data_IF_465322056133
#
_entry.id   IF_465322056133
#
_cell.length_a   1.000
_cell.length_b   1.000
_cell.length_c   1.000
_cell.angle_alpha   90.00
_cell.angle_beta   90.00
_cell.angle_gamma   90.00
#
_symmetry.space_group_name_H-M   'P 1'
#
loop_
_entity.id
_entity.type
_entity.pdbx_description
1 polymer ?
#
# COMPACT_ATOMS: atom_id res chain seq x y z
N UNK A 1 -35.32 8.63 -16.61
CA UNK A 1 -33.82 9.27 -16.36
C UNK A 1 -33.15 9.71 -15.31
N UNK A 2 -34.11 10.36 -14.51
CA UNK A 2 -33.22 10.14 -12.79
C UNK A 2 -32.92 8.74 -12.17
N UNK A 3 -33.51 7.88 -13.03
CA UNK A 3 -32.60 6.19 -12.06
C UNK A 3 -31.09 6.19 -12.86
N UNK A 4 -30.59 6.85 -13.94
CA UNK A 4 -29.76 6.79 -14.46
C UNK A 4 -28.45 7.65 -13.91
N UNK A 5 -28.88 9.01 -13.67
CA UNK A 5 -27.98 9.74 -12.96
C UNK A 5 -27.71 9.55 -11.38
N UNK A 6 -28.74 8.81 -10.71
CA UNK A 6 -28.58 8.18 -9.91
C UNK A 6 -27.43 7.08 -9.30
N UNK A 7 -27.71 6.22 -10.70
CA UNK A 7 -26.72 5.28 -10.78
C UNK A 7 -25.17 5.57 -11.13
N UNK A 8 -25.25 6.25 -12.04
CA UNK A 8 -24.01 6.75 -11.99
C UNK A 8 -23.03 7.70 -11.12
N UNK A 9 -23.81 8.40 -10.37
CA UNK A 9 -23.53 8.86 -8.78
C UNK A 9 -22.92 7.73 -7.99
N UNK A 10 -23.61 6.79 -7.63
CA UNK A 10 -23.27 5.38 -7.07
C UNK A 10 -22.13 4.78 -7.44
N UNK A 11 -21.97 4.71 -8.40
CA UNK A 11 -20.49 4.20 -9.13
C UNK A 11 -19.81 4.78 -9.02
N UNK A 12 -19.52 6.31 -9.05
CA UNK A 12 -18.71 7.40 -8.70
C UNK A 12 -18.02 7.50 -6.75
N UNK A 13 -19.09 7.15 -6.23
CA UNK A 13 -19.03 6.81 -4.60
C UNK A 13 -18.28 5.71 -4.23
N UNK A 14 -18.56 4.48 -5.14
CA UNK A 14 -18.06 3.39 -4.62
C UNK A 14 -16.39 3.33 -4.89
N UNK A 15 -16.43 3.84 -5.86
CA UNK A 15 -14.41 4.62 -6.60
C UNK A 15 -14.19 4.95 -5.55
N UNK A 16 -14.44 6.06 -5.34
CA UNK A 16 -13.61 7.02 -4.13
C UNK A 16 -13.69 6.06 -3.22
N UNK A 17 -14.90 4.87 -2.29
CA UNK A 17 -14.45 4.29 -1.30
C UNK A 17 -13.24 3.55 -1.29
N UNK A 18 -12.64 2.88 -2.04
CA UNK A 18 -11.83 2.26 -2.21
C UNK A 18 -10.60 2.92 -1.43
N UNK A 19 -10.33 3.84 -1.59
CA UNK A 19 -9.59 5.09 -0.79
C UNK A 19 -9.74 5.73 0.89
N UNK A 20 -10.79 5.10 1.12
CA UNK A 20 -11.10 5.68 2.62
C UNK A 20 -10.44 5.37 3.78
N UNK A 21 -10.51 5.79 4.95
CA UNK A 21 -9.90 5.91 6.16
C UNK A 21 -10.48 4.02 6.57
N UNK A 22 -10.98 3.91 6.09
CA UNK A 22 -11.88 2.57 6.52
C UNK A 22 -11.01 1.52 5.77
N UNK A 23 -11.04 1.85 4.51
CA UNK A 23 -10.72 0.82 3.73
C UNK A 23 -9.38 0.63 3.73
N UNK A 24 -8.19 1.21 4.06
CA UNK A 24 -6.43 1.63 3.97
C UNK A 24 -7.17 0.68 5.69
N UNK A 25 -7.28 1.36 6.62
CA UNK A 25 -7.61 0.72 7.49
C UNK A 25 -7.58 -1.12 7.76
N UNK A 26 -8.55 -1.29 6.85
CA UNK A 26 -8.64 -2.86 6.91
C UNK A 26 -7.70 -3.50 5.98
N UNK A 27 -6.98 -3.02 4.90
CA UNK A 27 -5.89 -3.23 4.48
C UNK A 27 -4.78 -3.09 4.68
N UNK A 28 -4.41 -2.21 5.79
CA UNK A 28 -3.43 -2.42 6.71
C UNK A 28 -3.44 -3.30 7.88
N UNK A 29 -4.60 -4.23 7.91
CA UNK A 29 -5.25 -5.17 9.17
C UNK A 29 -4.58 -6.38 8.45
N UNK A 30 -4.58 -6.70 6.86
CA UNK A 30 -4.01 -7.52 6.31
C UNK A 30 -2.57 -7.87 5.81
N UNK A 31 -2.01 -6.48 5.96
CA UNK A 31 -0.65 -6.97 6.13
C UNK A 31 0.34 -7.44 7.34
N UNK A 32 -0.76 -8.16 8.38
CA UNK A 32 -0.34 -8.77 8.99
C UNK A 32 -0.72 -10.05 8.95
N UNK A 33 -1.27 -10.68 7.82
CA UNK A 33 -2.05 -12.15 7.61
C UNK A 33 -0.71 -13.05 7.65
N UNK A 34 -1.05 -14.38 7.73
CA UNK A 34 -0.07 -15.90 7.39
C UNK A 34 -0.25 -15.71 6.22
N UNK A 35 -0.86 -15.42 5.28
CA UNK A 35 -0.88 -15.98 3.37
C UNK A 35 -0.03 -15.01 2.97
N UNK A 36 0.97 -15.21 2.05
CA UNK A 36 1.44 -14.06 1.01
C UNK A 36 0.59 -13.60 -0.07
N UNK A 37 -0.16 -14.52 -0.48
CA UNK A 37 -1.39 -13.82 -1.37
C UNK A 37 -2.38 -12.58 -0.87
N UNK A 38 -2.47 -12.59 0.46
CA UNK A 38 -3.24 -11.79 0.74
C UNK A 38 -2.38 -10.59 1.34
N UNK A 39 -1.25 -10.75 2.20
CA UNK A 39 -0.32 -9.71 2.16
C UNK A 39 -0.35 -8.67 0.80
N UNK A 40 0.32 -9.50 -0.45
CA UNK A 40 0.28 -8.96 -1.50
C UNK A 40 -0.86 -8.30 -2.01
N UNK A 41 -1.93 -8.62 -1.79
CA UNK A 41 -2.97 -8.05 -2.49
C UNK A 41 -3.63 -6.73 -1.84
N UNK A 42 -2.91 -6.52 -0.33
CA UNK A 42 -3.06 -5.82 0.47
C UNK A 42 -2.42 -4.63 0.14
N UNK A 43 -1.01 -4.84 -0.25
CA UNK A 43 0.22 -4.19 -0.66
C UNK A 43 0.04 -3.26 -1.83
N UNK A 44 -0.45 -3.87 -2.82
CA UNK A 44 -1.29 -3.29 -4.39
C UNK A 44 -2.14 -2.80 -3.84
N UNK A 45 -3.26 -2.42 -3.09
CA UNK A 45 -4.55 -1.94 -2.90
C UNK A 45 -3.90 -0.68 -2.54
N UNK A 46 -3.16 -0.99 -0.84
CA UNK A 46 -2.87 0.44 -0.62
C UNK A 46 -1.89 1.04 -1.49
N UNK A 47 -0.83 0.32 -2.57
CA UNK A 47 -0.21 1.35 -3.51
C UNK A 47 -0.87 2.12 -4.76
N UNK A 48 -2.23 1.79 -4.63
CA UNK A 48 -3.27 2.52 -5.85
C UNK A 48 -3.89 3.62 -5.13
N UNK A 49 -3.97 3.51 -3.82
CA UNK A 49 -4.53 4.86 -3.03
C UNK A 49 -2.96 5.94 -2.70
N UNK A 50 -2.22 5.74 -3.13
CA UNK A 50 -0.98 6.99 -3.02
C UNK A 50 -0.89 7.28 -1.74
N UNK A 51 -0.89 8.53 -1.64
CA UNK A 51 -0.62 9.55 -0.56
C UNK A 51 -1.28 9.33 0.63
N UNK A 52 -3.00 8.67 0.00
CA UNK A 52 -4.33 8.59 1.00
C UNK A 52 -3.43 7.23 1.76
N UNK A 53 -2.53 6.69 1.60
CA UNK A 53 -2.37 5.32 2.58
C UNK A 53 -1.13 5.30 3.08
N UNK A 54 -1.05 7.14 3.66
CA UNK A 54 0.18 6.95 4.14
C UNK A 54 0.48 6.39 5.82
N UNK A 55 -0.97 6.35 6.13
CA UNK A 55 -0.97 5.75 7.94
C UNK A 55 -0.52 4.17 7.52
N UNK A 56 -0.59 3.83 6.51
CA UNK A 56 0.22 2.51 6.43
C UNK A 56 1.52 2.63 6.20
N UNK A 57 2.02 3.12 6.14
CA UNK A 57 3.57 3.11 5.27
C UNK A 57 4.63 2.92 6.62
N UNK A 58 4.23 2.91 8.13
CA UNK A 58 5.44 2.19 9.07
C UNK A 58 5.17 0.48 8.88
N UNK A 59 3.80 0.21 8.39
CA UNK A 59 3.75 -1.27 8.41
C UNK A 59 4.43 -2.10 7.22
N UNK A 60 4.02 -0.92 6.21
CA UNK A 60 4.97 -1.58 5.00
C UNK A 60 6.30 -1.15 4.82
N UNK A 61 6.65 -0.54 5.42
CA UNK A 61 8.21 -0.63 6.10
C UNK A 61 8.88 -2.05 6.41
N UNK A 62 7.89 -2.59 7.77
CA UNK A 62 8.85 -3.82 7.67
C UNK A 62 8.76 -4.12 7.03
N UNK A 63 7.97 -4.64 5.75
CA UNK A 63 7.70 -5.80 5.30
C UNK A 63 8.78 -5.69 4.12
N UNK A 64 9.56 -4.54 3.61
CA UNK A 64 10.84 -4.40 3.42
C UNK A 64 12.25 -5.29 3.92
N UNK A 65 11.52 -5.98 4.73
CA UNK A 65 12.85 -6.79 5.01
C UNK A 65 11.89 -8.73 5.34
N UNK A 66 10.81 -8.50 5.21
CA UNK A 66 9.78 -9.78 5.67
C UNK A 66 10.68 -11.09 4.07
N UNK A 67 10.63 -12.54 4.71
CA UNK A 67 11.44 -13.16 4.18
C UNK A 67 11.25 -13.52 2.41
N UNK A 68 9.63 -13.35 2.48
CA UNK A 68 9.66 -13.53 0.81
C UNK A 68 9.74 -12.48 0.04
N UNK A 69 10.73 -12.35 -0.87
CA UNK A 69 10.93 -11.47 -1.98
C UNK A 69 10.18 -10.44 -2.55
N UNK A 70 8.74 -11.66 -3.31
CA UNK A 70 7.68 -11.21 -3.60
C UNK A 70 7.18 -10.02 -2.83
N UNK A 71 6.85 -10.29 -1.53
CA UNK A 71 6.49 -9.15 -0.79
C UNK A 71 7.47 -8.00 -0.50
N UNK A 72 8.99 -8.17 -0.49
CA UNK A 72 9.81 -7.14 -0.37
C UNK A 72 9.47 -6.00 -1.87
N UNK A 73 9.61 -6.85 -2.60
CA UNK A 73 9.07 -5.87 -4.08
C UNK A 73 8.12 -5.28 -4.25
N UNK A 74 6.53 -5.69 -3.07
CA UNK A 74 5.59 -5.70 -3.46
C UNK A 74 5.89 -3.84 -1.91
N UNK A 75 6.09 -4.24 -1.47
CA UNK A 75 6.44 -2.83 -0.20
C UNK A 75 7.45 -2.10 -0.78
N UNK A 76 8.61 -2.23 -1.12
CA UNK A 76 9.04 -1.26 -2.30
C UNK A 76 8.47 -0.45 -2.89
N UNK A 77 7.44 -1.21 -3.95
CA UNK A 77 6.80 -0.77 -4.53
C UNK A 77 4.90 0.16 -4.41
N UNK A 78 4.89 -0.57 -3.00
CA UNK A 78 3.66 0.77 -2.51
C UNK A 78 4.45 1.62 -1.67
N UNK A 79 5.84 1.54 -1.37
CA UNK A 79 6.27 3.03 -0.64
C UNK A 79 6.63 3.65 -1.82
N UNK A 80 6.93 3.44 -2.66
CA UNK A 80 7.17 4.70 -4.15
C UNK A 80 5.65 5.01 -4.57
N UNK A 81 4.26 4.35 -4.29
CA UNK A 81 3.46 5.15 -4.85
C UNK A 81 2.71 5.88 -4.00
N UNK A 82 2.60 5.72 -2.44
CA UNK A 82 2.54 6.39 -1.24
C UNK A 82 3.26 7.70 -1.72
N UNK A 83 4.93 7.57 -2.34
CA UNK A 83 5.56 8.97 -2.02
C UNK A 83 5.30 9.89 -1.25
N UNK A 84 5.27 10.21 0.06
CA UNK A 84 4.98 11.01 0.74
C UNK A 84 6.94 11.11 1.33
N UNK A 85 7.01 12.17 1.59
CA UNK A 85 8.72 12.35 2.11
C UNK A 85 9.13 11.08 3.56
N UNK A 86 8.13 10.33 4.16
CA UNK A 86 8.58 9.36 4.90
C UNK A 86 8.73 8.36 4.27
N UNK A 87 8.15 8.02 3.36
CA UNK A 87 8.26 6.70 2.28
C UNK A 87 9.21 6.83 1.43
N UNK A 88 10.04 8.15 1.31
CA UNK A 88 11.52 8.04 0.05
C UNK A 88 12.56 8.36 1.00
N UNK A 89 12.14 8.72 2.20
CA UNK A 89 13.28 8.58 3.50
C UNK A 89 13.36 6.80 3.79
N UNK A 90 12.17 6.09 3.72
CA UNK A 90 12.35 4.67 4.43
C UNK A 90 13.20 3.81 3.03
N UNK A 91 12.70 4.24 1.66
CA UNK A 91 13.46 3.47 0.53
C UNK A 91 14.81 3.82 0.22
N UNK A 92 15.24 5.13 0.95
CA UNK A 92 16.80 5.58 0.49
C UNK A 92 17.47 4.67 1.50
N UNK A 93 17.07 4.70 2.84
CA UNK A 93 17.75 3.80 3.96
C UNK A 93 18.07 2.58 3.42
N UNK A 94 16.52 1.86 3.23
CA UNK A 94 16.57 0.35 2.59
C UNK A 94 17.54 0.18 1.93
N UNK A 95 17.67 1.00 0.25
CA UNK A 95 18.70 0.93 -0.86
C UNK A 95 20.19 1.02 -0.15
N UNK A 96 20.63 2.08 1.01
CA UNK A 96 22.13 1.71 1.58
C UNK A 96 22.18 1.25 2.42
N UNK A 97 21.32 0.12 3.13
CA UNK A 97 21.55 -0.77 4.00
C UNK A 97 21.71 -2.11 3.11
N UNK A 98 20.98 -2.28 1.91
CA UNK A 98 21.92 -3.77 0.60
C UNK A 98 22.90 -3.22 -0.05
N UNK A 99 23.40 -1.59 -0.07
CA UNK A 99 24.70 -1.79 -0.53
C UNK A 99 25.74 -1.72 0.53
N UNK A 100 25.34 -1.84 1.63
CA UNK A 100 26.69 -2.28 2.68
C UNK A 100 26.42 -3.50 2.88
N UNK A 101 25.58 -4.19 2.62
CA UNK A 101 25.97 -5.53 2.56
C UNK A 101 26.20 -6.05 2.08
N UNK A 102 26.19 -5.89 0.54
CA UNK A 102 27.17 -6.34 -0.75
C UNK A 102 28.99 -6.51 -0.30
N UNK A 103 29.11 -5.23 0.38
CA UNK A 103 30.49 -4.84 0.80
C UNK A 103 30.88 -5.74 2.07
#
# INVERSE_FOLDING_TARGET
MKADVLLILTSLTILSACCDASKIQENTKKLYSSKTSEINQALLDLAKCGDKAEAATRKISALLYHENVGIQSSAAYALREIDTPEARKILDRAQKNREKNRN
#
